data_IF_641494337844
#
_entry.id   IF_641494337844
#
_cell.length_a   1.000
_cell.length_b   1.000
_cell.length_c   1.000
_cell.angle_alpha   90.00
_cell.angle_beta   90.00
_cell.angle_gamma   90.00
#
_symmetry.space_group_name_H-M   'P 1'
#
loop_
_entity.id
_entity.type
_entity.pdbx_description
1 polymer ?
#
# COMPACT_ATOMS: atom_id res chain seq x y z
N UNK A 1 27.00 -16.09 -31.05
CA UNK A 1 27.02 -16.61 -29.34
C UNK A 1 26.72 -15.52 -28.44
N UNK A 2 26.04 -15.16 -27.62
CA UNK A 2 25.65 -14.31 -26.97
C UNK A 2 26.56 -14.11 -25.54
N UNK A 3 27.35 -13.73 -25.72
CA UNK A 3 28.57 -13.26 -24.79
C UNK A 3 28.50 -13.26 -23.30
N UNK A 4 29.16 -13.56 -22.19
CA UNK A 4 28.18 -13.48 -20.92
C UNK A 4 28.50 -12.05 -20.40
N UNK A 5 29.27 -11.52 -21.12
CA UNK A 5 28.94 -10.21 -20.56
C UNK A 5 28.21 -9.32 -21.22
N UNK A 6 27.23 -9.64 -21.97
CA UNK A 6 26.51 -9.00 -22.60
C UNK A 6 24.63 -9.41 -21.29
N UNK A 7 24.95 -10.66 -21.56
CA UNK A 7 24.85 -11.36 -20.47
C UNK A 7 24.14 -10.76 -19.08
N UNK A 8 25.70 -10.23 -19.12
CA UNK A 8 25.38 -9.45 -17.29
C UNK A 8 24.91 -7.96 -17.17
N UNK A 9 25.26 -7.90 -18.18
CA UNK A 9 24.91 -6.24 -18.97
C UNK A 9 23.52 -5.45 -18.66
N UNK A 10 22.55 -6.84 -19.68
CA UNK A 10 21.07 -6.73 -19.61
C UNK A 10 20.63 -7.41 -18.44
N UNK A 11 20.91 -8.11 -17.65
CA UNK A 11 20.46 -8.56 -16.47
C UNK A 11 20.55 -6.94 -15.29
N UNK A 12 21.96 -6.37 -15.77
CA UNK A 12 21.76 -5.14 -14.60
C UNK A 12 20.48 -3.89 -14.93
N UNK A 13 19.82 -4.27 -16.08
CA UNK A 13 18.99 -3.47 -16.76
C UNK A 13 17.34 -3.97 -16.52
N UNK A 14 17.37 -4.83 -16.48
CA UNK A 14 15.63 -5.43 -15.94
C UNK A 14 15.72 -5.89 -14.22
N UNK A 15 16.33 -5.03 -13.40
CA UNK A 15 16.37 -5.43 -11.97
C UNK A 15 15.09 -4.26 -11.44
N UNK A 16 13.88 -4.94 -11.45
CA UNK A 16 13.05 -4.23 -10.53
C UNK A 16 13.41 -5.08 -9.20
N UNK A 17 13.19 -4.47 -8.22
CA UNK A 17 13.28 -4.60 -6.68
C UNK A 17 12.82 -6.60 -6.67
N UNK A 18 13.14 -6.87 -7.45
CA UNK A 18 13.13 -8.59 -6.56
C UNK A 18 13.25 -9.36 -5.13
N UNK A 19 12.30 -9.97 -4.67
CA UNK A 19 12.07 -10.03 -2.77
C UNK A 19 12.63 -11.63 -3.18
N UNK A 20 13.24 -12.67 -2.81
CA UNK A 20 12.81 -14.02 -2.46
C UNK A 20 11.77 -14.22 -1.62
N UNK A 21 11.07 -15.25 -1.60
CA UNK A 21 10.48 -15.76 -0.51
C UNK A 21 10.53 -17.29 -0.62
N UNK A 22 10.11 -17.89 0.91
CA UNK A 22 9.77 -19.57 0.95
C UNK A 22 8.34 -19.86 0.68
N UNK A 23 7.93 -20.93 -0.12
CA UNK A 23 6.46 -21.34 0.90
C UNK A 23 6.72 -22.75 0.45
N UNK A 24 5.67 -23.25 1.46
CA UNK A 24 5.21 -24.61 2.10
C UNK A 24 4.06 -24.75 2.13
N UNK A 25 3.81 -26.18 1.28
CA UNK A 25 2.46 -26.39 0.57
C UNK A 25 2.51 -27.50 0.39
N UNK A 26 0.83 -27.83 1.00
CA UNK A 26 0.31 -29.45 0.50
C UNK A 26 0.70 -30.07 -0.84
N UNK A 27 1.16 -31.45 -0.90
CA UNK A 27 1.59 -32.44 -1.63
C UNK A 27 0.53 -32.40 -2.85
N UNK A 28 0.04 -32.33 -2.66
CA UNK A 28 -1.17 -32.26 -3.82
C UNK A 28 -0.77 -30.95 -4.71
N UNK A 29 -0.68 -29.84 -4.10
CA UNK A 29 -1.16 -28.96 -4.72
C UNK A 29 0.31 -28.60 -5.54
N UNK A 30 1.85 -29.32 -4.92
CA UNK A 30 3.32 -29.00 -5.53
C UNK A 30 3.01 -29.72 -6.58
N UNK A 31 2.26 -30.92 -6.52
CA UNK A 31 2.29 -31.75 -7.90
C UNK A 31 1.20 -31.54 -8.80
N UNK A 32 0.54 -31.12 -8.63
CA UNK A 32 -0.24 -30.32 -9.69
C UNK A 32 0.15 -28.94 -10.54
N UNK A 33 1.17 -28.41 -9.68
CA UNK A 33 2.43 -26.91 -10.22
C UNK A 33 3.02 -28.10 -10.97
N UNK A 34 3.78 -29.01 -10.98
CA UNK A 34 5.06 -29.79 -11.22
C UNK A 34 4.32 -30.11 -12.83
N UNK A 35 3.32 -30.49 -12.49
CA UNK A 35 2.13 -31.61 -13.81
C UNK A 35 2.10 -30.31 -14.76
N UNK A 36 1.29 -29.34 -14.39
CA UNK A 36 1.30 -27.99 -15.23
C UNK A 36 2.52 -27.38 -15.53
N UNK A 37 3.91 -27.57 -14.92
CA UNK A 37 5.15 -27.14 -15.29
C UNK A 37 5.89 -27.74 -16.24
N UNK A 38 5.05 -28.97 -16.28
CA UNK A 38 5.92 -29.82 -17.49
C UNK A 38 4.85 -30.02 -18.73
N UNK A 39 3.36 -29.52 -18.66
CA UNK A 39 2.45 -29.35 -19.82
C UNK A 39 3.40 -28.18 -20.27
N UNK A 40 3.56 -26.82 -20.28
CA UNK A 40 3.65 -25.99 -20.16
C UNK A 40 4.94 -25.34 -20.90
N UNK A 41 6.01 -26.06 -20.23
CA UNK A 41 7.41 -26.33 -20.86
C UNK A 41 7.86 -25.09 -20.36
N UNK A 42 7.49 -24.90 -18.88
CA UNK A 42 8.18 -24.17 -17.75
C UNK A 42 8.61 -24.73 -16.89
N UNK A 43 9.39 -23.86 -15.82
CA UNK A 43 10.00 -24.26 -15.10
C UNK A 43 8.92 -24.06 -13.58
N UNK A 44 9.04 -25.00 -12.90
CA UNK A 44 8.21 -24.97 -11.88
C UNK A 44 7.93 -23.79 -10.87
N UNK A 45 9.29 -22.64 -11.10
CA UNK A 45 9.20 -21.58 -10.05
C UNK A 45 8.62 -20.49 -11.25
N UNK A 46 8.84 -20.67 -12.94
CA UNK A 46 8.27 -19.75 -13.16
C UNK A 46 6.47 -20.04 -13.26
N UNK A 47 6.34 -21.24 -13.30
CA UNK A 47 4.87 -21.65 -13.54
C UNK A 47 4.08 -21.21 -11.93
N UNK A 48 4.85 -21.22 -10.69
CA UNK A 48 4.47 -20.92 -9.85
C UNK A 48 4.59 -19.17 -9.53
N UNK A 49 4.93 -18.49 -9.90
CA UNK A 49 5.44 -16.86 -10.65
C UNK A 49 3.96 -16.35 -11.11
N UNK A 50 4.14 -17.23 -12.46
CA UNK A 50 2.51 -16.89 -13.04
C UNK A 50 1.23 -17.12 -12.35
N UNK A 51 1.29 -18.19 -12.00
CA UNK A 51 -0.28 -18.46 -11.06
C UNK A 51 -0.57 -17.81 -10.17
N UNK A 52 0.81 -16.86 -9.13
CA UNK A 52 0.84 -16.08 -8.26
C UNK A 52 0.35 -14.75 -8.89
N UNK A 53 1.01 -14.22 -9.68
CA UNK A 53 0.71 -12.92 -10.73
C UNK A 53 -0.71 -13.23 -10.95
N UNK A 54 -1.31 -13.98 -11.34
CA UNK A 54 -3.16 -14.32 -11.50
C UNK A 54 -3.88 -14.40 -10.60
N UNK A 55 -3.02 -14.79 -9.54
CA UNK A 55 -3.76 -14.74 -8.46
C UNK A 55 -4.23 -13.34 -7.85
N UNK A 56 -2.82 -12.31 -8.17
CA UNK A 56 -2.60 -11.05 -7.62
C UNK A 56 -3.84 -10.03 -8.52
N UNK A 57 -3.82 -10.48 -9.89
CA UNK A 57 -4.99 -10.09 -10.89
C UNK A 57 -6.19 -9.97 -10.44
N UNK A 58 -6.86 -11.44 -9.87
CA UNK A 58 -7.94 -12.13 -9.66
C UNK A 58 -8.41 -11.63 -8.21
N UNK A 59 -7.54 -11.30 -7.12
CA UNK A 59 -7.43 -10.35 -6.04
C UNK A 59 -7.83 -9.21 -6.08
N UNK A 60 -7.10 -8.45 -7.29
CA UNK A 60 -7.30 -6.97 -7.10
C UNK A 60 -8.61 -6.81 -8.09
N UNK A 61 -9.12 -7.46 -8.98
CA UNK A 61 -10.43 -7.55 -9.45
C UNK A 61 -11.61 -7.97 -8.67
N UNK A 62 -11.32 -8.74 -7.58
CA UNK A 62 -11.94 -9.13 -6.68
C UNK A 62 -12.45 -7.97 -5.62
N UNK A 63 -11.56 -7.63 -5.48
CA UNK A 63 -11.30 -6.34 -3.98
C UNK A 63 -11.69 -4.91 -5.19
N UNK A 64 -11.58 -4.46 -6.54
CA UNK A 64 -11.60 -3.81 -7.46
C UNK A 64 -10.51 -2.41 -6.81
N UNK A 65 -9.68 -2.45 -6.21
CA UNK A 65 -8.67 -1.72 -6.15
C UNK A 65 -8.03 -0.58 -6.84
N UNK A 66 -8.05 -1.24 -8.18
CA UNK A 66 -7.60 -0.31 -9.50
C UNK A 66 -8.56 -0.16 -10.52
N UNK A 67 -9.38 0.09 -9.58
CA UNK A 67 -10.92 0.71 -10.92
C UNK A 67 -11.29 1.85 -10.23
N UNK A 68 -11.01 2.24 -11.49
CA UNK A 68 -10.72 4.28 -11.35
C UNK A 68 -11.93 4.72 -11.23
N UNK A 69 -13.10 4.19 -11.70
CA UNK A 69 -14.81 4.64 -11.46
C UNK A 69 -14.91 4.33 -10.31
N UNK A 70 -14.83 3.29 -9.97
CA UNK A 70 -14.74 2.69 -8.16
C UNK A 70 -14.49 3.44 -7.37
N UNK A 71 -13.18 3.32 -7.70
CA UNK A 71 -12.39 4.71 -6.64
C UNK A 71 -12.55 6.00 -6.51
N UNK A 72 -13.00 6.53 -7.81
CA UNK A 72 -13.96 8.02 -7.62
C UNK A 72 -15.02 8.26 -6.94
N UNK A 73 -15.92 7.18 -7.22
CA UNK A 73 -17.68 6.51 -6.49
C UNK A 73 -16.92 6.69 -5.00
N UNK A 74 -15.99 6.15 -4.82
CA UNK A 74 -15.79 5.66 -3.53
C UNK A 74 -15.14 7.19 -2.94
N UNK A 75 -14.39 7.73 -3.19
CA UNK A 75 -13.94 8.57 -2.74
C UNK A 75 -14.90 9.48 -2.46
N UNK A 76 -16.01 10.04 -3.52
CA UNK A 76 -17.18 10.93 -3.63
C UNK A 76 -17.98 10.18 -2.18
N UNK A 77 -18.15 9.02 -2.00
CA UNK A 77 -18.97 8.45 -1.10
C UNK A 77 -18.51 8.19 0.29
N UNK A 78 -16.99 7.89 0.67
CA UNK A 78 -16.69 7.89 1.44
C UNK A 78 -17.36 8.96 2.56
N UNK A 79 -17.78 8.65 3.57
CA UNK A 79 -18.22 9.29 5.00
C UNK A 79 -16.81 10.29 5.38
N UNK A 80 -18.18 11.65 5.46
CA UNK A 80 -17.00 12.19 6.63
C UNK A 80 -16.43 11.70 8.07
N UNK A 81 -15.21 11.76 8.12
CA UNK A 81 -14.78 10.96 9.05
C UNK A 81 -13.39 11.84 9.82
N UNK A 82 -13.25 11.77 11.05
CA UNK A 82 -12.20 12.64 11.87
C UNK A 82 -11.12 12.19 11.78
N UNK A 83 -10.99 10.41 11.50
CA UNK A 83 -9.51 9.44 11.33
C UNK A 83 -10.04 8.99 9.89
N UNK A 84 -8.67 8.80 9.80
CA UNK A 84 -8.24 7.96 8.08
C UNK A 84 -6.75 7.27 8.33
N UNK A 85 -7.18 6.20 8.00
CA UNK A 85 -5.55 5.62 7.59
C UNK A 85 -5.64 5.49 5.97
N UNK A 86 -3.85 5.97 5.73
CA UNK A 86 -3.74 6.07 4.81
C UNK A 86 -2.65 5.44 4.56
N UNK A 87 -2.47 4.62 2.99
CA UNK A 87 -1.26 3.76 3.05
C UNK A 87 -0.49 4.93 2.07
N UNK A 88 0.80 4.36 2.70
CA UNK A 88 2.16 5.22 2.39
C UNK A 88 2.72 4.77 0.79
N UNK A 89 1.69 4.24 0.50
CA UNK A 89 2.78 4.33 -1.26
C UNK A 89 3.16 3.38 -1.13
N UNK A 90 4.43 2.65 -0.53
CA UNK A 90 5.39 1.70 -0.48
C UNK A 90 5.81 0.83 -1.53
N UNK A 91 4.27 -0.08 -1.79
CA UNK A 91 4.13 -1.17 -2.93
C UNK A 91 4.59 -0.58 -4.37
N UNK A 92 3.95 0.68 -4.09
CA UNK A 92 4.65 1.41 -5.70
C UNK A 92 5.85 2.01 -5.80
N UNK A 93 6.20 2.85 -4.61
CA UNK A 93 7.29 3.71 -4.73
C UNK A 93 7.77 4.05 -3.05
N UNK A 94 8.93 3.14 -3.07
CA UNK A 94 10.13 3.18 -1.53
C UNK A 94 10.04 4.70 -1.13
N UNK A 95 10.44 5.73 -2.19
CA UNK A 95 10.84 6.93 -1.73
C UNK A 95 9.62 8.00 -1.89
N UNK A 96 8.55 7.67 -2.08
CA UNK A 96 7.46 8.32 -1.60
C UNK A 96 6.98 7.72 -0.13
N UNK A 97 7.06 6.53 0.23
CA UNK A 97 7.18 6.08 1.19
C UNK A 97 7.89 6.97 2.57
N UNK A 98 9.06 7.06 1.94
CA UNK A 98 10.31 7.77 2.74
C UNK A 98 10.11 9.13 2.75
N UNK A 99 9.33 9.80 1.79
CA UNK A 99 9.27 11.49 1.86
C UNK A 99 7.89 11.55 2.45
N UNK A 100 6.63 10.89 2.57
CA UNK A 100 5.59 10.87 3.51
C UNK A 100 6.17 10.96 5.31
N UNK A 101 6.95 9.96 5.59
CA UNK A 101 7.86 9.90 6.87
C UNK A 101 8.92 10.85 7.02
N UNK A 102 9.61 11.37 6.34
CA UNK A 102 10.61 12.24 6.67
C UNK A 102 10.06 13.88 6.42
N UNK A 103 9.39 14.40 5.41
CA UNK A 103 8.27 15.09 5.64
C UNK A 103 7.11 15.63 6.62
N UNK A 104 6.71 13.97 7.44
CA UNK A 104 5.72 14.46 8.73
C UNK A 104 4.33 14.98 7.66
N UNK A 105 3.97 13.90 6.55
CA UNK A 105 2.92 14.29 5.54
C UNK A 105 1.76 12.70 5.16
N UNK A 106 0.67 13.81 5.04
CA UNK A 106 -0.17 12.81 4.04
C UNK A 106 -0.25 13.10 2.44
N UNK A 107 0.19 11.90 1.87
CA UNK A 107 0.42 12.49 0.05
C UNK A 107 -0.67 11.04 -0.14
N UNK A 108 -1.33 11.03 -1.60
CA UNK A 108 -1.74 10.16 -2.72
C UNK A 108 -1.16 11.17 -3.83
N UNK A 109 -0.90 10.29 -4.48
CA UNK A 109 -0.40 9.96 -6.03
C UNK A 109 -1.38 9.27 -7.43
N UNK A 110 -1.63 10.31 -8.45
CA UNK A 110 -2.27 10.47 -9.44
C UNK A 110 -3.88 10.42 -9.12
N UNK A 111 -4.74 10.63 -10.56
CA UNK A 111 -5.87 10.78 -10.33
C UNK A 111 -6.66 9.13 -10.31
N UNK A 112 -7.45 8.91 -9.79
CA UNK A 112 -8.74 9.51 -8.34
C UNK A 112 -7.83 9.77 -6.96
N UNK A 113 -6.75 8.68 -7.02
CA UNK A 113 -6.39 8.51 -5.44
C UNK A 113 -5.92 9.45 -4.67
N UNK A 114 -5.69 10.33 -5.55
CA UNK A 114 -4.75 11.50 -4.70
C UNK A 114 -5.31 12.67 -4.43
N UNK A 115 -7.41 12.58 -4.82
CA UNK A 115 -8.61 13.07 -4.36
C UNK A 115 -8.61 13.08 -3.07
N UNK A 116 -8.21 11.95 -2.48
CA UNK A 116 -8.62 11.55 -0.96
C UNK A 116 -7.98 12.54 0.27
N UNK A 117 -6.61 13.08 -0.33
CA UNK A 117 -6.19 13.68 0.66
C UNK A 117 -6.51 15.45 0.63
N UNK A 118 -7.78 15.81 -0.24
CA UNK A 118 -8.45 17.05 -0.42
C UNK A 118 -9.56 16.89 0.44
N UNK A 119 -9.72 15.59 1.16
CA UNK A 119 -11.32 15.25 1.94
C UNK A 119 -10.40 15.59 3.53
N UNK A 120 -9.29 15.47 3.94
CA UNK A 120 -8.24 15.37 5.21
C UNK A 120 -9.10 17.23 6.00
N UNK A 121 -9.47 17.25 6.46
CA UNK A 121 -10.21 18.50 7.38
C UNK A 121 -8.79 18.67 8.78
N UNK A 122 -9.15 19.99 8.83
CA UNK A 122 -8.15 20.26 10.14
C UNK A 122 -8.46 19.30 11.33
N UNK A 123 -7.35 19.21 11.90
CA UNK A 123 -7.59 18.19 13.10
C UNK A 123 -8.08 16.95 12.80
N UNK A 124 -8.29 16.20 11.67
CA UNK A 124 -8.57 15.25 11.24
C UNK A 124 -6.94 14.32 11.85
N UNK A 125 -7.14 13.23 12.40
CA UNK A 125 -6.14 12.49 12.25
C UNK A 125 -5.69 10.88 11.26
N UNK A 126 -4.77 11.17 10.60
CA UNK A 126 -4.01 10.35 9.49
C UNK A 126 -3.33 9.47 10.09
N UNK A 127 -3.67 8.11 9.65
CA UNK A 127 -2.61 6.99 10.35
C UNK A 127 -1.97 6.67 9.15
N UNK A 128 -0.44 6.81 8.72
CA UNK A 128 0.05 6.68 7.50
C UNK A 128 0.60 4.74 8.07
N UNK A 129 0.01 3.97 7.04
CA UNK A 129 0.23 2.52 7.08
C UNK A 129 1.26 1.95 5.83
N UNK A 130 2.24 1.50 6.40
CA UNK A 130 2.97 0.35 5.26
C UNK A 130 2.69 -1.04 5.26
N UNK A 131 2.47 -1.22 4.18
CA UNK A 131 2.04 -1.92 3.46
C UNK A 131 2.87 -3.98 4.15
N UNK A 132 1.86 -5.06 5.06
CA UNK A 132 3.15 -5.57 5.87
C UNK A 132 3.87 -5.37 6.73
N UNK A 133 3.35 -4.11 7.33
CA UNK A 133 3.84 -3.57 8.55
C UNK A 133 3.20 -3.12 9.55
N UNK A 134 2.22 -2.36 9.20
CA UNK A 134 1.19 -1.80 10.02
C UNK A 134 1.01 -0.09 10.04
N UNK A 135 0.48 0.58 10.87
CA UNK A 135 0.44 1.68 11.29
C UNK A 135 2.18 2.14 11.70
N UNK A 136 2.77 3.11 11.01
CA UNK A 136 4.62 3.13 11.51
C UNK A 136 4.09 4.72 11.75
N UNK A 137 3.24 5.76 11.45
CA UNK A 137 3.42 7.11 12.32
C UNK A 137 1.94 7.59 11.94
N UNK A 138 1.92 8.98 12.72
CA UNK A 138 0.69 9.56 12.84
C UNK A 138 0.81 11.02 12.82
N UNK A 139 -0.75 11.84 12.40
CA UNK A 139 -0.50 13.44 12.91
C UNK A 139 -1.74 13.90 12.29
N UNK A 140 -2.52 15.43 12.35
CA UNK A 140 -3.11 15.67 12.34
C UNK A 140 -3.50 16.58 11.14
N UNK A 141 -4.51 16.45 10.24
CA UNK A 141 -4.35 17.21 9.06
C UNK A 141 -4.65 18.43 9.30
N UNK A 142 -4.22 19.55 8.51
CA UNK A 142 -4.73 20.94 8.63
C UNK A 142 -5.24 21.08 7.64
N UNK A 143 -6.31 20.46 6.68
CA UNK A 143 -7.22 21.08 5.92
C UNK A 143 -6.88 21.80 4.84
N UNK A 144 -5.21 21.75 4.56
CA UNK A 144 -4.76 22.46 3.50
C UNK A 144 -3.98 21.38 2.65
N UNK A 145 -4.81 21.44 1.12
CA UNK A 145 -3.92 20.52 1.03
C UNK A 145 -2.69 21.11 -0.14
N UNK A 146 -1.76 20.46 -0.49
CA UNK A 146 -0.99 21.35 -1.43
C UNK A 146 -0.62 20.14 -2.54
N UNK A 147 0.25 20.74 -3.80
CA UNK A 147 0.04 19.84 -5.01
C UNK A 147 1.43 20.21 -5.26
N UNK A 148 1.88 19.37 -5.93
CA UNK A 148 3.19 19.08 -6.62
C UNK A 148 3.25 18.23 -7.94
N UNK A 149 4.26 17.90 -8.49
CA UNK A 149 4.88 17.23 -9.32
C UNK A 149 5.23 15.91 -9.16
N UNK A 150 4.80 14.75 -10.12
CA UNK A 150 4.98 13.30 -9.55
C UNK A 150 5.19 12.66 -10.46
N UNK A 151 6.54 12.08 -10.90
CA UNK A 151 6.65 11.25 -12.33
C UNK A 151 6.82 12.52 -13.20
N UNK A 152 7.32 13.17 -13.34
CA UNK A 152 6.62 14.29 -14.68
C UNK A 152 5.63 15.37 -14.59
N UNK A 153 4.51 14.51 -13.88
CA UNK A 153 3.39 14.68 -14.65
C UNK A 153 3.04 16.46 -13.42
N UNK A 154 2.35 17.19 -13.80
CA UNK A 154 1.63 18.38 -13.03
C UNK A 154 1.04 17.54 -11.96
N UNK A 155 0.92 18.12 -10.44
CA UNK A 155 0.01 17.97 -10.10
C UNK A 155 -0.45 16.76 -9.53
N UNK A 156 0.32 15.66 -9.99
CA UNK A 156 0.39 14.13 -9.56
C UNK A 156 -0.06 13.36 -8.20
N UNK A 157 1.00 14.74 -7.34
CA UNK A 157 0.74 14.59 -5.91
C UNK A 157 0.23 15.44 -5.63
N UNK A 158 -1.32 14.89 -4.40
CA UNK A 158 -1.58 15.82 -3.61
C UNK A 158 -0.92 15.29 -2.22
N UNK A 159 -0.96 16.51 -1.54
CA UNK A 159 -0.20 16.49 0.06
C UNK A 159 -0.89 17.37 1.47
N UNK A 160 -0.31 16.81 2.32
CA UNK A 160 -0.83 17.52 3.48
C UNK A 160 0.09 17.73 4.45
N UNK A 161 0.78 18.30 5.08
CA UNK A 161 1.52 18.34 6.12
C UNK A 161 0.62 18.09 7.30
N UNK A 162 1.04 17.18 8.22
CA UNK A 162 0.50 16.77 9.45
C UNK A 162 0.91 17.51 10.54
N UNK A 163 -0.19 18.07 11.25
CA UNK A 163 0.53 18.25 12.97
C UNK A 163 0.85 17.78 13.78
N UNK A 164 1.69 17.68 14.77
CA UNK A 164 1.72 16.71 15.50
C UNK A 164 2.40 15.30 15.53
N UNK A 165 3.15 15.50 13.84
CA UNK A 165 3.63 14.08 13.56
C UNK A 165 4.39 13.22 14.16
N UNK A 166 4.14 11.77 14.76
CA UNK A 166 5.24 11.54 15.33
C UNK A 166 5.11 10.03 14.19
N UNK A 167 6.37 9.43 14.36
CA UNK A 167 6.63 7.71 14.02
C UNK A 167 6.45 7.02 14.83
N UNK A 168 6.18 5.77 14.97
CA UNK A 168 5.62 5.19 16.26
C UNK A 168 6.84 4.39 15.82
N UNK A 169 7.33 4.28 17.22
CA UNK A 169 8.83 3.57 17.41
C UNK A 169 8.55 1.66 17.35
N UNK A 170 7.02 1.39 17.73
CA UNK A 170 6.68 0.20 17.38
C UNK A 170 5.34 0.01 16.61
N UNK A 171 5.31 -0.17 15.24
CA UNK A 171 4.29 0.29 14.37
C UNK A 171 3.29 -1.18 14.97
N UNK A 172 1.83 -0.78 14.66
CA UNK A 172 0.61 -1.56 14.50
C UNK A 172 -0.20 -1.91 13.63
N UNK A 173 0.32 -3.77 13.78
CA UNK A 173 0.26 -4.48 12.94
C UNK A 173 -1.18 -4.31 12.17
N UNK A 174 -1.55 -5.11 11.21
CA UNK A 174 -2.82 -5.27 10.21
C UNK A 174 -4.25 -5.91 11.63
N UNK A 175 -3.43 -7.14 12.06
CA UNK A 175 -3.85 -8.06 13.22
C UNK A 175 -4.46 -7.19 14.36
N UNK A 176 -3.39 -6.18 14.88
CA UNK A 176 -3.81 -5.22 16.00
C UNK A 176 -4.79 -4.42 15.36
N UNK A 177 -4.62 -4.10 14.67
CA UNK A 177 -6.21 -2.77 13.96
C UNK A 177 -7.38 -3.97 14.42
N UNK A 178 -7.47 -5.10 13.53
CA UNK A 178 -8.08 -5.54 13.50
C UNK A 178 -8.71 -5.88 15.23
N UNK A 179 -7.69 -6.41 16.02
CA UNK A 179 -8.44 -6.93 17.24
C UNK A 179 -9.09 -5.47 17.82
N UNK A 180 -8.32 -4.18 17.79
CA UNK A 180 -8.79 -3.07 18.71
C UNK A 180 -10.07 -2.70 18.15
N UNK A 181 -10.66 -2.72 16.57
CA UNK A 181 -11.25 -2.26 15.79
C UNK A 181 -12.57 -2.87 15.94
N UNK A 182 -12.35 -4.44 16.51
CA UNK A 182 -13.42 -5.71 16.47
C UNK A 182 -14.30 -5.26 14.58
N UNK A 183 -13.39 -4.98 13.49
CA UNK A 183 -14.09 -4.77 12.24
C UNK A 183 -12.73 -5.13 11.53
N UNK A 184 -13.07 -5.37 10.07
CA UNK A 184 -12.05 -5.62 9.39
C UNK A 184 -12.54 -4.16 8.38
N UNK A 185 -10.97 -3.78 8.35
CA UNK A 185 -10.78 -2.69 7.53
C UNK A 185 -9.89 -3.30 6.39
N UNK A 186 -10.44 -2.37 5.45
CA UNK A 186 -9.62 -2.44 3.87
C UNK A 186 -8.36 -1.68 3.81
N UNK A 187 -7.34 -2.72 4.27
CA UNK A 187 -5.71 -1.64 4.27
C UNK A 187 -5.31 -1.45 3.48
N UNK A 188 -5.68 -2.30 2.08
CA UNK A 188 -5.34 -2.15 0.46
C UNK A 188 -5.28 -0.89 -0.56
N UNK A 189 -6.84 -0.11 0.17
CA UNK A 189 -6.89 0.86 -0.50
C UNK A 189 -5.77 1.88 0.25
N UNK A 190 -5.73 2.96 -0.95
CA UNK A 190 -5.40 4.29 -0.78
C UNK A 190 -4.95 4.85 0.40
N UNK A 191 -6.91 5.31 0.91
CA UNK A 191 -6.71 5.98 1.70
C UNK A 191 -8.57 5.13 2.75
N UNK A 192 -9.10 4.49 3.66
CA UNK A 192 -10.07 4.37 3.96
C UNK A 192 -10.54 5.09 5.18
N UNK A 193 -11.64 5.47 5.63
CA UNK A 193 -12.23 6.05 6.65
C UNK A 193 -12.23 5.09 7.98
N UNK A 194 -11.71 6.02 8.93
CA UNK A 194 -11.55 4.96 9.91
C UNK A 194 -12.50 5.41 11.78
N UNK A 195 -13.91 5.46 11.48
CA UNK A 195 -14.66 6.04 12.62
C UNK A 195 -13.76 6.22 14.02
N UNK A 196 -13.78 4.56 14.26
CA UNK A 196 -13.64 4.45 15.52
C UNK A 196 -11.98 4.60 15.71
N UNK A 197 -11.38 5.20 15.46
CA UNK A 197 -10.20 5.31 14.88
C UNK A 197 -9.46 6.04 16.27
N UNK A 198 -10.33 6.98 16.91
CA UNK A 198 -9.84 7.20 18.62
C UNK A 198 -9.17 5.73 19.49
N UNK A 199 -9.74 4.76 19.12
CA UNK A 199 -9.15 3.34 19.59
C UNK A 199 -8.01 3.07 19.75
N UNK A 200 -7.19 3.56 18.46
CA UNK A 200 -6.28 3.63 18.43
C UNK A 200 -4.64 4.42 18.39
N UNK A 201 -5.62 5.56 18.95
CA UNK A 201 -4.66 6.99 19.27
C UNK A 201 -5.08 6.62 20.72
N UNK A 202 -5.78 5.86 21.70
CA UNK A 202 -5.71 5.42 23.05
C UNK A 202 -4.75 4.49 22.96
N UNK A 203 -4.47 3.59 22.36
CA UNK A 203 -3.37 1.93 22.23
C UNK A 203 -1.94 3.05 21.98
N UNK A 204 -1.78 3.82 21.23
CA UNK A 204 -0.80 4.58 21.03
C UNK A 204 -0.28 5.44 22.12
N UNK A 205 -0.99 5.84 22.98
CA UNK A 205 -0.56 6.87 24.03
C UNK A 205 -0.21 5.90 25.41
N UNK A 206 -1.08 4.57 25.33
CA UNK A 206 -0.81 3.48 26.29
C UNK A 206 0.29 2.88 26.34
N UNK A 207 1.19 3.02 24.93
CA UNK A 207 2.93 2.38 24.59
C UNK A 207 3.49 3.35 24.63
N UNK A 208 3.26 4.66 24.29
CA UNK A 208 4.26 5.89 24.64
C UNK A 208 4.56 5.75 26.39
#
# INVERSE_FOLDING_TARGET
MTDIISLIENSAKAKGDQVSATLRMQKELYSFIEGLADQLDLSRQETMLKLLEKGVEAAKYAMKLDDVAEAAAEIDALPASKFHILNTNKRHSVQDHERMLSEGCAAAFYHPWKLNIDRIQKGDVVFLYENGKGIVAYGQGTGVTEKRIHGGFLDECHFQRLEGFEVLPKPISASEIKKTLQKNVVLLRTMSAMPEGQLLLDLIKKRS
#
